data_IF_019131352913
#
_entry.id   IF_019131352913
#
_cell.length_a   1.000
_cell.length_b   1.000
_cell.length_c   1.000
_cell.angle_alpha   90.00
_cell.angle_beta   90.00
_cell.angle_gamma   90.00
#
_symmetry.space_group_name_H-M   'P 1'
#
loop_
_entity.id
_entity.type
_entity.pdbx_description
1 polymer ?
#
# COMPACT_ATOMS: atom_id res chain seq x y z
N UNK A 1 -1.99 10.67 -20.74
CA UNK A 1 -1.43 10.93 -19.03
C UNK A 1 -0.92 9.90 -18.30
N UNK A 2 0.43 9.50 -18.24
CA UNK A 2 0.84 8.45 -17.01
C UNK A 2 0.52 8.93 -16.00
N UNK A 3 0.50 7.86 -15.26
CA UNK A 3 0.43 8.04 -13.70
C UNK A 3 1.00 7.60 -13.06
N UNK A 4 2.15 8.00 -12.12
CA UNK A 4 3.52 7.08 -11.34
C UNK A 4 2.86 8.02 -9.82
N UNK A 5 3.09 7.32 -9.41
CA UNK A 5 3.58 7.35 -7.90
C UNK A 5 4.94 7.37 -7.19
N UNK A 6 5.84 8.20 -6.25
CA UNK A 6 6.99 7.67 -5.74
C UNK A 6 6.68 6.94 -4.55
N UNK A 7 6.64 5.50 -4.89
CA UNK A 7 6.62 4.40 -3.71
C UNK A 7 8.27 3.88 -3.06
N UNK A 8 9.26 4.19 -3.85
CA UNK A 8 10.52 4.08 -2.92
C UNK A 8 10.48 3.81 -1.96
N UNK A 9 10.12 4.57 -1.09
CA UNK A 9 10.47 3.97 0.66
C UNK A 9 9.79 3.74 0.98
N UNK A 10 8.51 3.65 0.60
CA UNK A 10 7.33 2.74 1.03
C UNK A 10 7.84 1.01 0.76
N UNK A 11 8.21 1.13 -0.60
CA UNK A 11 8.96 -0.26 -1.01
C UNK A 11 10.08 -0.61 -0.56
N UNK A 12 10.80 0.01 -0.13
CA UNK A 12 11.89 0.04 0.41
C UNK A 12 12.03 -0.71 2.08
N UNK A 13 10.81 0.04 2.75
CA UNK A 13 10.26 -0.22 4.07
C UNK A 13 9.76 -1.93 3.91
N UNK A 14 8.64 -2.06 3.39
CA UNK A 14 8.21 -3.12 2.89
C UNK A 14 9.24 -4.06 3.12
N UNK A 15 10.42 -4.27 1.64
CA UNK A 15 11.26 -5.30 1.27
C UNK A 15 11.59 -5.59 2.93
N UNK A 16 12.19 -4.26 3.79
CA UNK A 16 12.58 -4.85 4.94
C UNK A 16 12.55 -5.33 5.87
N UNK A 17 11.20 -4.92 6.23
CA UNK A 17 9.83 -5.61 7.22
C UNK A 17 9.83 -7.23 6.98
N UNK A 18 9.65 -6.88 5.59
CA UNK A 18 9.79 -8.35 5.18
C UNK A 18 10.53 -9.64 5.63
N UNK A 19 11.89 -9.07 4.91
CA UNK A 19 13.48 -9.49 5.32
C UNK A 19 13.59 -9.96 6.97
N UNK A 20 13.40 -8.86 7.55
CA UNK A 20 13.17 -8.82 8.85
C UNK A 20 12.38 -9.77 9.79
N UNK A 21 11.78 -10.13 8.96
CA UNK A 21 10.45 -11.19 9.48
C UNK A 21 9.21 -10.72 10.26
N UNK A 22 9.33 -9.13 10.34
CA UNK A 22 8.39 -8.25 10.75
C UNK A 22 6.87 -8.46 10.22
N UNK A 23 6.93 -8.54 8.46
CA UNK A 23 6.01 -9.07 7.94
C UNK A 23 6.15 -10.31 7.24
N UNK A 24 4.94 -11.61 7.31
CA UNK A 24 4.98 -12.51 6.51
C UNK A 24 4.55 -11.94 4.82
N UNK A 25 5.76 -12.20 3.97
CA UNK A 25 5.85 -12.15 2.44
C UNK A 25 4.57 -12.94 2.00
N UNK A 26 4.06 -14.08 2.15
CA UNK A 26 3.21 -14.83 1.64
C UNK A 26 2.14 -14.20 2.77
N UNK A 27 1.89 -13.80 3.72
CA UNK A 27 0.42 -13.36 4.05
C UNK A 27 -0.08 -12.48 3.64
N UNK A 28 -1.15 -11.53 4.63
CA UNK A 28 -1.93 -9.83 3.98
C UNK A 28 -1.50 -9.34 4.77
N UNK A 29 -1.48 -7.81 4.30
CA UNK A 29 -1.23 -6.68 5.19
C UNK A 29 -2.60 -5.85 5.24
N UNK A 30 -2.96 -4.49 6.43
CA UNK A 30 -4.14 -3.87 5.72
C UNK A 30 -3.13 -2.59 5.45
N UNK A 31 -3.93 -2.00 4.33
CA UNK A 31 -3.21 -0.37 3.59
C UNK A 31 -3.88 0.34 3.96
N UNK A 32 -3.70 1.45 3.92
CA UNK A 32 -4.04 2.86 3.55
C UNK A 32 -4.41 3.24 2.06
N UNK A 33 -5.66 3.23 1.61
CA UNK A 33 -5.80 3.64 0.39
C UNK A 33 -6.32 5.23 0.62
N UNK A 34 -5.47 6.11 -0.56
CA UNK A 34 -5.85 7.45 -0.96
C UNK A 34 -7.16 7.42 -1.44
N UNK A 35 -7.45 8.66 -1.62
CA UNK A 35 -8.95 9.52 -2.98
C UNK A 35 -8.31 8.02 -4.35
N UNK A 36 -9.86 7.46 -4.69
CA UNK A 36 -9.61 7.04 -6.10
C UNK A 36 -9.48 8.45 -7.20
N UNK A 37 -8.02 8.00 -8.25
CA UNK A 37 -7.76 9.03 -9.20
C UNK A 37 -8.89 8.52 -10.26
N UNK A 38 -9.32 8.82 -11.31
CA UNK A 38 -10.09 8.39 -12.42
C UNK A 38 -9.61 9.23 -13.37
N UNK A 39 -8.73 8.25 -14.46
CA UNK A 39 -8.51 8.96 -16.01
C UNK A 39 -8.42 8.49 -16.99
N UNK A 40 -9.85 8.98 -17.82
CA UNK A 40 -10.63 8.38 -18.60
C UNK A 40 -10.74 7.35 -18.25
N UNK A 41 -10.47 5.34 -18.95
CA UNK A 41 -11.14 4.50 -18.53
C UNK A 41 -10.16 3.76 -17.23
N UNK A 42 -9.59 4.78 -16.84
CA UNK A 42 -8.78 4.30 -15.84
C UNK A 42 -9.08 4.83 -14.05
N UNK A 43 -9.19 3.63 -12.89
CA UNK A 43 -9.51 4.07 -11.74
C UNK A 43 -8.42 3.85 -10.88
N UNK A 44 -7.69 3.86 -10.11
CA UNK A 44 -6.52 3.85 -9.25
C UNK A 44 -6.57 4.49 -7.56
N UNK A 45 -6.07 4.02 -6.41
CA UNK A 45 -6.20 4.50 -5.20
C UNK A 45 -5.14 4.13 -4.95
N UNK A 46 -4.09 5.43 -4.87
CA UNK A 46 -2.52 5.32 -4.50
C UNK A 46 -2.39 4.35 -3.00
N UNK A 47 -0.85 3.63 -2.54
CA UNK A 47 -1.22 3.23 -1.32
C UNK A 47 -0.56 4.15 -0.62
N UNK A 48 -1.01 5.02 0.65
CA UNK A 48 -0.79 5.93 1.39
C UNK A 48 -0.28 5.55 2.34
N UNK A 49 -0.20 3.98 2.93
CA UNK A 49 0.61 3.35 4.55
C UNK A 49 0.00 2.03 4.44
N UNK A 50 1.09 1.43 5.34
CA UNK A 50 0.64 0.07 5.66
C UNK A 50 0.34 -0.39 7.14
N UNK A 51 -0.07 -1.34 7.46
CA UNK A 51 -0.22 -1.23 9.33
C UNK A 51 0.35 -2.61 9.70
N UNK A 52 0.58 -3.00 10.42
CA UNK A 52 1.03 -4.37 10.96
C UNK A 52 0.08 -4.78 11.94
N UNK A 53 -0.04 -6.39 12.18
CA UNK A 53 -1.39 -7.10 12.76
C UNK A 53 -1.38 -6.52 14.11
N UNK A 54 -0.53 -6.21 14.74
CA UNK A 54 -0.28 -5.71 16.15
C UNK A 54 -0.77 -4.11 16.23
N UNK A 55 -1.39 -3.43 14.73
CA UNK A 55 -1.45 -1.31 15.50
C UNK A 55 -2.96 -1.88 15.16
N UNK A 56 -2.99 -1.10 16.23
CA UNK A 56 -4.65 -0.82 16.71
C UNK A 56 -5.57 0.53 16.06
N UNK A 57 -5.52 0.32 15.06
CA UNK A 57 -5.73 1.00 13.83
C UNK A 57 -7.35 1.73 13.82
N UNK A 58 -8.30 0.90 14.75
CA UNK A 58 -9.56 1.16 14.53
C UNK A 58 -9.45 2.28 15.79
N UNK A 59 -8.66 2.91 16.64
CA UNK A 59 -8.47 4.02 17.35
C UNK A 59 -7.59 5.14 17.20
N UNK A 60 -6.98 5.04 15.58
CA UNK A 60 -6.16 5.97 15.00
C UNK A 60 -7.23 7.00 14.38
N UNK A 61 -7.26 7.96 15.19
CA UNK A 61 -8.16 8.76 14.35
C UNK A 61 -7.89 9.70 13.21
N UNK A 62 -6.76 9.70 12.78
CA UNK A 62 -6.01 9.88 11.79
C UNK A 62 -6.41 9.30 10.37
N UNK A 63 -6.47 7.49 10.45
CA UNK A 63 -7.21 6.52 9.42
C UNK A 63 -8.30 7.10 9.15
N UNK A 64 -8.71 6.84 7.96
CA UNK A 64 -10.00 6.44 7.33
C UNK A 64 -10.03 5.28 7.50
N UNK A 65 -10.90 4.58 8.16
CA UNK A 65 -10.88 3.28 7.84
C UNK A 65 -12.06 2.66 6.41
N UNK A 66 -12.85 3.72 6.31
CA UNK A 66 -13.03 3.15 4.75
C UNK A 66 -12.31 3.23 3.90
N UNK A 67 -11.01 3.21 4.02
CA UNK A 67 -9.97 3.29 3.08
C UNK A 67 -9.12 2.17 3.37
N UNK A 68 -9.62 1.77 4.33
CA UNK A 68 -8.64 0.19 4.89
C UNK A 68 -8.97 -0.67 3.74
N UNK A 69 -8.05 -1.44 2.99
CA UNK A 69 -7.98 -2.52 2.47
C UNK A 69 -7.11 -3.44 3.18
N UNK A 70 -7.67 -4.64 3.22
CA UNK A 70 -6.54 -6.33 3.32
C UNK A 70 -6.32 -6.26 2.14
N UNK A 71 -4.77 -6.67 1.38
CA UNK A 71 -4.55 -7.40 0.55
C UNK A 71 -2.98 -8.29 0.58
N UNK A 72 -3.00 -9.04 0.02
CA UNK A 72 -1.21 -10.10 -0.33
C UNK A 72 -0.19 -8.96 -0.12
N UNK A 73 0.41 -9.39 0.65
CA UNK A 73 2.00 -8.66 0.58
C UNK A 73 3.07 -8.73 -0.70
N UNK A 74 2.90 -9.82 -1.24
CA UNK A 74 3.66 -9.72 -2.45
C UNK A 74 2.67 -8.96 -3.43
N UNK A 75 1.39 -9.18 -3.85
CA UNK A 75 0.53 -8.03 -4.84
C UNK A 75 0.68 -6.78 -4.29
N UNK A 76 0.78 -6.87 -3.27
CA UNK A 76 0.73 -5.13 -2.47
C UNK A 76 2.38 -4.34 -3.29
N UNK A 77 3.55 -5.46 -2.96
CA UNK A 77 4.98 -5.06 -3.84
C UNK A 77 4.83 -5.14 -5.48
N UNK A 78 4.41 -6.03 -5.85
CA UNK A 78 4.39 -5.60 -7.61
C UNK A 78 3.23 -4.83 -7.37
N UNK A 79 2.09 -4.10 -6.88
CA UNK A 79 1.14 -3.01 -7.36
C UNK A 79 2.22 -1.42 -7.10
N UNK A 80 3.06 -1.24 -6.09
CA UNK A 80 4.01 -0.43 -5.82
C UNK A 80 4.76 -0.12 -7.13
N UNK A 81 5.44 -1.70 -6.95
CA UNK A 81 7.04 -1.82 -8.31
C UNK A 81 6.33 -0.95 -9.85
N UNK A 82 5.24 -1.51 -10.15
CA UNK A 82 4.40 -1.42 -10.77
C UNK A 82 3.85 0.14 -11.62
N UNK A 83 3.19 0.79 -10.16
CA UNK A 83 2.93 2.24 -10.40
C UNK A 83 4.06 2.78 -9.91
N UNK A 84 5.21 2.49 -9.69
CA UNK A 84 6.47 3.04 -9.62
C UNK A 84 7.36 4.17 -10.78
N UNK A 85 7.32 2.69 -11.58
CA UNK A 85 7.85 2.43 -13.29
C UNK A 85 7.04 3.43 -14.01
N UNK A 86 5.56 3.77 -14.08
CA UNK A 86 4.65 4.16 -15.10
C UNK A 86 4.88 5.76 -15.18
N UNK A 87 6.29 6.38 -15.88
CA UNK A 87 6.61 7.94 -16.33
C UNK A 87 5.66 7.70 -17.68
#
# INVERSE_FOLDING_TARGET
MRLSYDYNDLIHELHADVKEGLIDGNGTIRVERGETIITGHKSYAPVIDYFYDTDDIEHLEEVDQERIQTIKVNELMIEMLKMNDII
#
